data_IF_535218377552
#
_entry.id   IF_535218377552
#
_cell.length_a   1.000
_cell.length_b   1.000
_cell.length_c   1.000
_cell.angle_alpha   90.00
_cell.angle_beta   90.00
_cell.angle_gamma   90.00
#
_symmetry.space_group_name_H-M   'P 1'
#
loop_
_entity.id
_entity.type
_entity.pdbx_description
1 polymer ?
#
# COMPACT_ATOMS: atom_id res chain seq x y z
N UNK A 1 2.47 3.74 10.73
CA UNK A 1 1.82 2.48 11.62
C UNK A 1 0.39 2.81 12.45
N UNK A 2 1.01 3.31 13.52
CA UNK A 2 -0.39 3.86 14.43
C UNK A 2 -1.70 4.72 13.53
N UNK A 3 -1.47 5.42 12.56
CA UNK A 3 -2.73 5.86 12.10
C UNK A 3 -3.72 4.75 11.12
N UNK A 4 -3.23 3.67 10.28
CA UNK A 4 -3.72 2.31 9.42
C UNK A 4 -4.35 1.57 10.99
N UNK A 5 -3.67 1.27 12.15
CA UNK A 5 -4.29 0.68 12.95
C UNK A 5 -5.14 1.14 13.28
N UNK A 6 -5.45 2.57 14.11
CA UNK A 6 -6.27 3.42 14.51
C UNK A 6 -7.59 3.30 13.79
N UNK A 7 -7.40 3.22 12.37
CA UNK A 7 -8.54 3.18 11.21
C UNK A 7 -9.18 2.10 11.53
N UNK A 8 -7.86 1.34 11.43
CA UNK A 8 -8.74 -0.39 11.31
C UNK A 8 -9.65 -0.16 12.50
N UNK A 9 -9.24 -0.16 13.95
CA UNK A 9 -9.95 -0.65 14.83
C UNK A 9 -11.19 0.02 14.91
N UNK A 10 -11.52 1.57 14.30
CA UNK A 10 -12.68 2.22 13.97
C UNK A 10 -13.72 1.60 13.17
N UNK A 11 -13.32 1.20 12.17
CA UNK A 11 -13.41 0.67 11.02
C UNK A 11 -14.17 -0.91 11.17
N UNK A 12 -13.63 -1.67 12.06
CA UNK A 12 -13.89 -2.77 13.06
C UNK A 12 -15.04 -2.32 13.56
N UNK A 13 -15.15 -1.49 14.43
CA UNK A 13 -16.19 -0.77 15.85
C UNK A 13 -17.17 -0.79 15.02
N UNK A 14 -17.19 0.06 14.05
CA UNK A 14 -17.87 0.49 12.72
C UNK A 14 -19.09 -0.83 12.26
N UNK A 15 -18.01 -1.58 11.98
CA UNK A 15 -18.73 -2.68 11.25
C UNK A 15 -19.32 -4.23 12.20
N UNK A 16 -18.63 -3.71 13.36
CA UNK A 16 -19.74 -4.87 14.28
C UNK A 16 -21.15 -4.23 14.92
N UNK A 17 -21.66 -2.91 14.17
CA UNK A 17 -22.75 -2.50 14.20
C UNK A 17 -24.06 -3.47 13.17
N UNK A 18 -23.39 -3.86 12.71
CA UNK A 18 -24.24 -4.34 10.97
C UNK A 18 -24.14 -5.59 11.46
N UNK A 19 -22.87 -6.77 11.33
CA UNK A 19 -22.59 -7.53 12.05
C UNK A 19 -22.86 -8.57 13.06
N UNK A 20 -22.45 -7.60 14.13
CA UNK A 20 -22.92 -7.94 15.59
C UNK A 20 -21.46 -8.92 16.01
N UNK A 21 -20.32 -8.78 15.26
CA UNK A 21 -19.09 -9.50 15.74
C UNK A 21 -18.34 -8.79 16.23
N UNK A 22 -17.48 -9.05 17.72
CA UNK A 22 -16.61 -8.26 17.94
C UNK A 22 -15.44 -7.02 17.56
N UNK A 23 -15.54 -6.36 18.03
CA UNK A 23 -14.07 -5.11 17.52
C UNK A 23 -13.07 -6.14 17.15
N UNK A 24 -12.56 -7.33 18.17
CA UNK A 24 -11.43 -7.69 17.90
C UNK A 24 -11.44 -8.95 16.72
N UNK A 25 -12.98 -9.50 16.08
CA UNK A 25 -12.96 -10.70 15.33
C UNK A 25 -13.15 -9.85 14.38
N UNK A 26 -13.45 -8.32 13.71
CA UNK A 26 -13.51 -8.01 12.51
C UNK A 26 -12.30 -7.34 12.41
N UNK A 27 -11.48 -6.65 13.31
CA UNK A 27 -10.04 -6.58 13.11
C UNK A 27 -8.96 -7.52 12.95
N UNK A 28 -9.48 -8.56 13.52
CA UNK A 28 -8.20 -9.31 13.20
C UNK A 28 -8.72 -10.48 11.71
N UNK A 29 -9.97 -10.48 11.02
CA UNK A 29 -10.12 -10.87 9.74
C UNK A 29 -9.78 -10.21 8.90
N UNK A 30 -10.64 -8.80 8.98
CA UNK A 30 -9.88 -7.72 7.99
C UNK A 30 -8.56 -7.19 8.01
N UNK A 31 -7.96 -6.91 9.07
CA UNK A 31 -6.46 -7.13 8.82
C UNK A 31 -5.70 -7.32 7.66
N UNK A 32 -6.19 -8.80 7.42
CA UNK A 32 -5.28 -9.62 6.17
C UNK A 32 -5.73 -8.56 4.56
N UNK A 33 -7.26 -8.24 4.68
CA UNK A 33 -7.56 -7.42 3.78
C UNK A 33 -6.50 -6.01 3.35
N UNK A 34 -5.88 -5.66 4.25
CA UNK A 34 -4.92 -3.99 4.08
C UNK A 34 -3.74 -4.68 3.68
N UNK A 35 -3.42 -6.52 4.09
CA UNK A 35 -1.70 -6.55 3.70
C UNK A 35 -1.67 -6.24 1.97
N UNK A 36 -2.57 -6.81 1.44
CA UNK A 36 -2.07 -6.36 -0.18
C UNK A 36 -1.89 -5.04 -0.25
N UNK A 37 -2.51 -3.98 -0.04
CA UNK A 37 -2.67 -2.72 -0.24
C UNK A 37 -1.20 -2.22 0.49
N UNK A 38 -0.90 -2.28 1.74
CA UNK A 38 0.30 -2.40 2.77
C UNK A 38 1.88 -2.77 1.90
N UNK A 39 1.75 -3.94 1.36
CA UNK A 39 2.76 -4.97 0.70
C UNK A 39 3.02 -3.97 -0.62
N UNK A 40 1.64 -3.47 -1.55
CA UNK A 40 1.93 -2.60 -2.31
C UNK A 40 2.30 -1.46 -2.57
N UNK A 41 2.19 -1.00 -1.33
CA UNK A 41 2.58 0.49 -0.87
C UNK A 41 4.88 -0.04 -0.71
N UNK A 42 4.85 -1.01 0.34
CA UNK A 42 6.44 -0.88 0.51
C UNK A 42 6.72 -1.49 -0.88
N UNK A 43 6.19 -2.41 -1.41
CA UNK A 43 6.77 -2.98 -2.74
C UNK A 43 7.44 -1.30 -3.78
N UNK A 44 6.29 -0.36 -4.24
CA UNK A 44 6.13 0.81 -4.95
C UNK A 44 7.54 1.58 -4.47
N UNK A 45 7.52 1.80 -2.95
CA UNK A 45 8.04 2.69 -2.09
C UNK A 45 10.03 2.35 -2.27
N UNK A 46 10.13 0.58 -2.41
CA UNK A 46 11.02 0.31 -2.22
C UNK A 46 11.70 0.06 -4.00
N UNK A 47 11.43 0.24 -4.47
CA UNK A 47 11.23 0.10 -6.16
C UNK A 47 11.68 1.26 -6.11
N UNK A 48 10.81 2.27 -5.89
CA UNK A 48 11.81 3.49 -6.58
C UNK A 48 13.11 4.08 -5.83
N UNK A 49 13.59 3.77 -4.64
CA UNK A 49 15.17 4.11 -4.34
C UNK A 49 15.76 3.06 -5.36
N UNK A 50 15.18 1.70 -5.95
CA UNK A 50 16.26 0.86 -6.66
C UNK A 50 16.04 1.40 -8.22
N UNK A 51 14.99 2.27 -8.25
CA UNK A 51 15.08 2.68 -9.73
C UNK A 51 15.53 3.73 -10.04
N UNK A 52 15.51 5.02 -9.39
CA UNK A 52 16.12 6.10 -8.99
C UNK A 52 17.87 5.75 -8.89
N UNK A 53 18.45 4.93 -8.27
CA UNK A 53 19.65 5.24 -7.53
C UNK A 53 20.20 3.44 -8.05
N UNK A 54 19.50 2.74 -8.73
CA UNK A 54 20.18 1.25 -8.63
C UNK A 54 21.33 1.51 -9.54
N UNK A 55 22.15 2.53 -10.13
CA UNK A 55 23.07 2.81 -10.89
C UNK A 55 24.13 3.03 -9.80
N UNK A 56 24.00 3.68 -8.97
CA UNK A 56 25.03 4.33 -8.25
C UNK A 56 25.71 2.94 -7.73
N UNK A 57 24.92 1.32 -7.34
CA UNK A 57 25.57 0.68 -6.90
C UNK A 57 27.07 0.11 -7.39
N UNK A 58 26.86 0.27 -8.89
CA UNK A 58 27.44 -0.30 -10.03
C UNK A 58 28.40 0.90 -10.42
N UNK A 59 28.41 2.15 -10.02
CA UNK A 59 29.55 2.79 -10.28
C UNK A 59 30.06 2.82 -8.94
N UNK A 60 29.81 2.48 -7.39
CA UNK A 60 30.44 2.41 -6.28
C UNK A 60 31.19 1.44 -6.65
N UNK A 61 30.64 0.14 -7.29
CA UNK A 61 31.83 -0.56 -7.20
C UNK A 61 32.85 -0.50 -8.22
N UNK A 62 32.65 0.14 -9.04
CA UNK A 62 33.77 0.28 -10.33
C UNK A 62 34.95 1.27 -9.90
N UNK A 63 34.60 2.27 -8.55
CA UNK A 63 35.17 3.25 -8.15
C UNK A 63 35.85 2.45 -7.27
N UNK A 64 35.57 1.51 -5.89
CA UNK A 64 36.61 0.14 -5.94
C UNK A 64 37.74 0.17 -6.72
N UNK A 65 37.60 0.07 -7.84
CA UNK A 65 38.71 -0.49 -8.56
C UNK A 65 39.16 0.35 -9.63
N UNK A 66 39.06 1.75 -9.02
CA UNK A 66 39.94 3.22 -9.20
C UNK A 66 39.26 3.63 -10.67
N UNK A 67 38.13 3.03 -11.23
CA UNK A 67 37.24 3.77 -12.54
C UNK A 67 36.68 4.74 -11.84
N UNK A 68 36.00 5.99 -12.05
CA UNK A 68 35.55 7.05 -11.86
C UNK A 68 34.76 7.35 -12.88
N UNK A 69 33.77 6.96 -12.56
CA UNK A 69 32.63 7.18 -13.74
C UNK A 69 31.79 8.97 -13.29
N UNK A 70 32.43 9.90 -14.10
CA UNK A 70 31.48 11.48 -13.49
C UNK A 70 30.69 11.69 -14.20
N UNK A 71 29.50 12.66 -13.87
CA UNK A 71 28.20 13.16 -14.38
C UNK A 71 27.62 11.73 -15.41
N UNK A 72 27.43 10.41 -14.89
CA UNK A 72 26.60 9.57 -15.25
C UNK A 72 24.98 10.02 -14.22
N UNK A 73 24.30 9.57 -14.87
CA UNK A 73 22.74 9.66 -14.24
C UNK A 73 22.67 7.94 -13.33
N UNK A 74 22.16 8.40 -12.28
CA UNK A 74 22.44 6.94 -11.06
C UNK A 74 20.95 6.30 -11.51
N UNK A 75 19.89 6.91 -11.86
CA UNK A 75 18.75 6.38 -12.49
C UNK A 75 19.12 5.49 -13.17
N UNK A 76 18.01 4.34 -13.36
CA UNK A 76 17.88 3.15 -14.31
C UNK A 76 16.96 3.84 -15.26
N UNK A 77 15.57 4.46 -14.92
CA UNK A 77 14.65 5.19 -15.05
C UNK A 77 14.29 6.56 -15.01
N UNK A 78 13.56 6.80 -15.79
CA UNK A 78 13.36 8.57 -14.96
C UNK A 78 11.84 8.70 -14.21
N UNK A 79 11.95 9.55 -13.18
CA UNK A 79 10.99 9.78 -12.47
C UNK A 79 9.62 9.53 -12.59
N UNK A 80 8.96 9.86 -13.92
CA UNK A 80 7.91 9.58 -14.45
C UNK A 80 7.06 7.92 -14.60
N UNK A 81 8.46 7.42 -15.15
CA UNK A 81 8.13 6.12 -15.57
C UNK A 81 8.17 5.73 -14.16
N UNK A 82 9.01 5.63 -13.08
CA UNK A 82 8.90 5.11 -11.63
C UNK A 82 7.56 5.06 -11.00
N UNK A 83 6.94 6.76 -10.88
CA UNK A 83 5.90 7.37 -10.55
C UNK A 83 4.44 6.18 -11.16
N UNK A 84 4.76 6.07 -12.74
CA UNK A 84 2.98 5.54 -13.45
C UNK A 84 3.60 3.95 -12.62
N UNK A 85 5.00 3.46 -12.34
CA UNK A 85 4.99 1.92 -12.29
C UNK A 85 4.75 1.98 -10.15
N UNK A 86 4.76 2.90 -10.03
CA UNK A 86 4.31 2.89 -8.21
C UNK A 86 2.71 3.03 -8.13
N UNK A 87 2.24 3.97 -8.96
CA UNK A 87 0.66 4.05 -9.32
C UNK A 87 -0.09 2.70 -9.28
N UNK A 88 0.72 2.04 -10.80
CA UNK A 88 -0.22 0.96 -10.85
C UNK A 88 0.33 -0.41 -9.56
N UNK A 89 1.29 -0.22 -8.98
CA UNK A 89 0.95 -1.51 -7.53
C UNK A 89 0.12 -1.21 -6.43
N UNK A 90 -0.49 0.30 -6.57
CA UNK A 90 -1.06 1.14 -5.87
C UNK A 90 -2.36 0.21 -6.04
N UNK A 91 -2.85 0.72 -7.41
CA UNK A 91 -4.51 0.11 -8.18
C UNK A 91 -4.35 -1.62 -7.67
N UNK A 92 -3.28 -1.98 -8.13
CA UNK A 92 -3.44 -3.41 -7.78
C UNK A 92 -3.37 -3.84 -6.32
N UNK A 93 -2.61 -3.25 -5.48
CA UNK A 93 -3.30 -3.34 -4.04
C UNK A 93 -4.25 -3.43 -3.61
N UNK A 94 -4.83 -2.22 -4.12
CA UNK A 94 -6.14 -1.66 -3.71
C UNK A 94 -7.07 -3.16 -4.51
N UNK A 95 -7.31 -3.48 -5.40
CA UNK A 95 -8.03 -4.10 -6.30
C UNK A 95 -7.70 -5.65 -5.27
N UNK A 96 -6.27 -5.94 -4.94
CA UNK A 96 -6.32 -7.17 -3.91
C UNK A 96 -6.85 -6.92 -2.56
N UNK A 97 -6.93 -6.03 -2.25
CA UNK A 97 -7.43 -5.49 -0.69
C UNK A 97 -8.72 -5.73 -0.72
N UNK A 98 -9.04 -4.97 -1.74
CA UNK A 98 -10.95 -4.77 -1.96
C UNK A 98 -11.77 -6.44 -2.44
N UNK A 99 -11.30 -7.16 -3.02
CA UNK A 99 -11.60 -8.70 -3.11
C UNK A 99 -11.31 -9.60 -1.89
N UNK A 100 -10.13 -9.15 -1.31
CA UNK A 100 -9.83 -9.78 0.05
C UNK A 100 -11.01 -9.40 1.14
N UNK A 101 -11.35 -8.18 1.34
CA UNK A 101 -12.05 -7.61 1.94
C UNK A 101 -13.57 -8.16 1.70
N UNK A 102 -14.11 -8.41 0.43
CA UNK A 102 -15.55 -9.14 0.02
C UNK A 102 -15.18 -10.22 0.20
N UNK A 103 -14.60 -11.04 -0.11
CA UNK A 103 -14.33 -12.29 -0.08
C UNK A 103 -14.60 -12.71 1.52
N UNK A 104 -14.05 -12.32 2.54
CA UNK A 104 -14.29 -12.54 4.36
C UNK A 104 -15.52 -11.66 4.45
N UNK A 105 -16.58 -10.91 3.97
CA UNK A 105 -17.44 -11.19 4.23
C UNK A 105 -18.64 -11.81 3.52
N UNK A 106 -18.76 -11.98 1.89
CA UNK A 106 -18.99 -13.19 2.09
C UNK A 106 -19.06 -14.84 2.92
N UNK A 107 -17.77 -15.29 3.15
CA UNK A 107 -17.75 -16.24 3.67
C UNK A 107 -18.23 -16.39 5.13
N UNK A 108 -18.45 -15.01 5.78
CA UNK A 108 -18.47 -15.31 7.13
C UNK A 108 -20.39 -14.58 7.66
N UNK A 109 -20.99 -13.61 6.58
CA UNK A 109 -22.29 -13.41 6.32
C UNK A 109 -23.29 -13.71 5.16
N UNK A 110 -24.38 -13.95 5.03
CA UNK A 110 -24.95 -14.12 3.93
C UNK A 110 -26.42 -12.72 3.75
N UNK A 111 -26.56 -12.24 2.59
CA UNK A 111 -27.79 -11.19 1.78
C UNK A 111 -27.49 -9.88 2.50
N UNK A 112 -28.15 -9.17 3.04
CA UNK A 112 -27.79 -7.92 3.02
C UNK A 112 -26.70 -7.27 4.09
N UNK A 113 -26.44 -8.02 5.06
CA UNK A 113 -25.25 -8.45 5.95
C UNK A 113 -24.14 -8.38 5.96
N UNK A 114 -23.64 -8.90 4.62
CA UNK A 114 -22.37 -8.85 3.14
C UNK A 114 -22.32 -7.00 3.12
N UNK A 115 -22.95 -6.73 2.53
CA UNK A 115 -22.92 -5.38 2.21
C UNK A 115 -22.49 -4.52 3.40
N UNK A 116 -23.29 -4.57 4.49
CA UNK A 116 -23.67 -3.70 5.69
C UNK A 116 -21.75 -3.92 6.42
N UNK A 117 -21.43 -5.06 6.37
CA UNK A 117 -19.98 -5.94 6.41
C UNK A 117 -18.89 -5.32 6.01
N UNK A 118 -18.98 -5.35 3.97
CA UNK A 118 -17.86 -4.53 3.21
C UNK A 118 -17.81 -3.46 3.30
N UNK A 119 -18.88 -2.92 3.03
CA UNK A 119 -18.80 -0.84 2.78
C UNK A 119 -17.81 -0.45 3.96
N UNK A 120 -18.12 -0.43 4.85
CA UNK A 120 -16.83 0.51 5.65
C UNK A 120 -15.65 -0.17 5.73
N UNK A 121 -15.13 -1.32 5.38
CA UNK A 121 -13.66 -1.80 5.17
C UNK A 121 -13.13 -1.52 3.42
N UNK A 122 -14.23 -1.18 2.71
CA UNK A 122 -14.54 -0.36 1.07
C UNK A 122 -13.82 0.91 1.33
N UNK A 123 -14.31 1.72 2.11
CA UNK A 123 -14.12 3.21 2.47
C UNK A 123 -13.08 3.81 2.99
N UNK A 124 -12.66 2.39 4.18
CA UNK A 124 -11.12 2.67 4.59
C UNK A 124 -10.08 2.07 3.30
N UNK A 125 -10.00 1.22 2.63
CA UNK A 125 -9.18 1.07 1.63
C UNK A 125 -8.95 2.33 0.84
N UNK A 126 -10.14 2.49 0.21
CA UNK A 126 -10.37 3.62 -0.78
C UNK A 126 -9.56 5.19 0.27
N UNK A 127 -9.35 5.29 1.59
CA UNK A 127 -9.18 6.58 2.26
C UNK A 127 -7.27 5.80 2.25
N UNK A 128 -7.17 4.29 2.52
CA UNK A 128 -5.33 3.96 2.56
C UNK A 128 -4.98 4.70 1.60
N UNK A 129 -5.81 4.08 0.48
CA UNK A 129 -5.34 3.93 -1.34
C UNK A 129 -4.84 5.87 -1.47
N UNK A 130 -5.84 6.68 -1.21
CA UNK A 130 -5.76 7.97 -1.16
C UNK A 130 -4.32 8.22 -0.53
N UNK A 131 -4.39 8.38 0.33
CA UNK A 131 -2.72 8.14 1.66
C UNK A 131 -2.07 7.95 1.18
N UNK A 132 -1.87 6.88 0.14
CA UNK A 132 -0.53 6.35 -0.18
C UNK A 132 -0.28 6.99 -1.17
N UNK A 133 -1.50 7.46 -2.30
CA UNK A 133 -1.09 8.20 -3.41
C UNK A 133 -0.80 9.55 -3.33
N UNK A 134 -1.22 10.19 -2.25
CA UNK A 134 -1.12 11.59 -2.18
C UNK A 134 0.65 11.33 -1.22
N UNK A 135 1.13 10.36 -0.53
CA UNK A 135 2.56 10.36 -0.01
C UNK A 135 3.47 10.14 -1.40
N UNK A 136 2.93 9.70 -2.29
CA UNK A 136 4.01 9.31 -3.68
C UNK A 136 3.92 10.54 -4.40
N UNK A 137 3.23 11.43 -4.33
CA UNK A 137 2.69 12.57 -5.01
C UNK A 137 4.23 13.74 -4.42
N UNK A 138 4.14 13.53 -3.40
CA UNK A 138 4.78 14.85 -2.25
C UNK A 138 6.39 14.47 -3.03
N UNK A 139 7.26 15.78 -2.96
CA UNK A 139 8.82 15.61 -3.11
C UNK A 139 9.56 14.17 -1.77
N UNK A 140 10.14 14.20 -2.63
CA UNK A 140 11.12 12.77 -2.14
C UNK A 140 11.65 13.78 -0.77
N UNK A 141 12.12 14.87 -0.44
CA UNK A 141 12.51 15.32 0.78
C UNK A 141 10.81 15.17 2.35
N UNK A 142 9.78 14.77 1.92
CA UNK A 142 8.96 15.11 2.60
C UNK A 142 8.41 13.44 2.91
N UNK A 143 9.26 12.61 2.18
CA UNK A 143 9.00 11.51 2.42
C UNK A 143 9.57 9.78 3.25
N UNK A 144 10.42 11.18 4.50
CA UNK A 144 11.28 10.43 4.88
C UNK A 144 10.38 10.49 6.38
#
# INVERSE_FOLDING_TARGET
>A
IIIPVALLGLTSWIAGKFNKATLIENFARFGYAIIALDMAGHIAHNLFHLLAEGKSILYTGMALFGMEIQGASAAILSMQEIQWLQFGLIALGFIGSLYTAYRISLSNHSGEKVWGTFAPFAVLMVVLTIMNVVLFTLPMAMRM
#
